data_IF_278693697164
#
_entry.id   IF_278693697164
#
_cell.length_a   1.000
_cell.length_b   1.000
_cell.length_c   1.000
_cell.angle_alpha   90.00
_cell.angle_beta   90.00
_cell.angle_gamma   90.00
#
_symmetry.space_group_name_H-M   'P 1'
#
loop_
_entity.id
_entity.type
_entity.pdbx_description
1 polymer ?
#
# COMPACT_ATOMS: atom_id res chain seq x y z
N UNK A 1 9.09 -18.11 -18.13
CA UNK A 1 8.62 -17.63 -18.85
C UNK A 1 8.61 -16.22 -19.35
N UNK A 2 10.29 -15.52 -19.55
CA UNK A 2 10.53 -14.04 -20.10
C UNK A 2 9.43 -13.46 -20.92
N UNK A 3 8.66 -13.03 -20.30
CA UNK A 3 7.60 -11.73 -21.28
C UNK A 3 8.30 -10.87 -22.23
N UNK A 4 8.26 -11.36 -23.41
CA UNK A 4 9.19 -10.68 -24.45
C UNK A 4 8.76 -8.94 -24.91
N UNK A 5 7.72 -8.94 -24.30
CA UNK A 5 7.26 -7.37 -24.50
C UNK A 5 8.02 -6.62 -23.68
N UNK A 6 8.59 -6.96 -22.50
CA UNK A 6 9.38 -6.14 -21.68
C UNK A 6 10.80 -5.77 -22.37
N UNK A 7 11.26 -7.08 -22.66
CA UNK A 7 12.68 -6.50 -23.33
C UNK A 7 12.38 -5.80 -24.40
N UNK A 8 11.70 -5.66 -25.26
CA UNK A 8 11.39 -4.58 -26.47
C UNK A 8 11.41 -3.11 -25.76
N UNK A 9 10.43 -3.12 -25.14
CA UNK A 9 9.92 -2.26 -24.25
C UNK A 9 11.73 -1.44 -23.24
N UNK A 10 12.00 -2.20 -22.27
CA UNK A 10 13.32 -1.85 -21.78
C UNK A 10 14.69 -1.19 -22.99
N UNK A 11 14.67 -1.53 -23.67
CA UNK A 11 15.64 -1.10 -24.67
C UNK A 11 15.31 0.25 -25.34
N UNK A 12 13.88 0.47 -25.72
CA UNK A 12 13.38 1.83 -26.00
C UNK A 12 13.42 2.62 -24.97
N UNK A 13 12.48 2.52 -23.74
CA UNK A 13 12.70 3.14 -22.81
C UNK A 13 14.01 3.52 -21.85
N UNK A 14 15.31 2.44 -22.15
CA UNK A 14 16.56 3.07 -21.90
C UNK A 14 17.15 3.83 -22.92
N UNK A 15 16.35 3.77 -24.13
CA UNK A 15 17.69 5.00 -25.12
C UNK A 15 16.81 5.96 -24.60
N UNK A 16 15.40 6.55 -24.65
CA UNK A 16 14.54 7.46 -24.63
C UNK A 16 14.88 8.20 -23.03
N UNK A 17 15.32 7.64 -22.21
CA UNK A 17 15.97 8.07 -21.33
C UNK A 17 17.80 8.63 -21.45
N UNK A 18 17.82 8.86 -22.59
CA UNK A 18 19.37 10.02 -22.59
C UNK A 18 18.76 10.54 -23.02
N UNK A 19 17.63 11.24 -23.32
CA UNK A 19 17.51 12.57 -23.80
C UNK A 19 16.42 13.45 -23.05
N UNK A 20 16.80 14.71 -22.29
CA UNK A 20 15.93 15.69 -22.05
C UNK A 20 15.35 16.36 -23.02
N UNK A 21 14.24 16.04 -23.43
CA UNK A 21 12.71 16.17 -22.04
C UNK A 21 12.14 14.78 -21.58
N UNK A 22 12.58 13.66 -22.64
CA UNK A 22 11.56 12.45 -22.40
C UNK A 22 12.74 11.47 -21.11
N UNK A 23 13.92 11.96 -20.51
CA UNK A 23 14.10 11.33 -19.38
C UNK A 23 13.76 11.05 -18.26
N UNK A 24 12.74 11.98 -17.54
CA UNK A 24 11.91 11.36 -16.02
C UNK A 24 11.19 10.87 -16.68
N UNK A 25 10.16 11.11 -17.65
CA UNK A 25 9.13 10.23 -17.75
C UNK A 25 9.16 7.99 -18.31
N UNK A 26 10.55 8.02 -19.11
CA UNK A 26 11.22 7.30 -19.47
C UNK A 26 11.52 6.25 -18.20
N UNK A 27 13.06 7.22 -17.34
CA UNK A 27 12.97 6.49 -16.28
C UNK A 27 11.86 5.58 -15.33
N UNK A 28 10.96 6.65 -15.03
CA UNK A 28 9.38 6.17 -14.00
C UNK A 28 9.24 4.84 -14.69
N UNK A 29 8.18 5.17 -16.06
CA UNK A 29 8.29 4.30 -16.69
C UNK A 29 8.88 2.77 -16.88
N UNK A 30 10.22 2.81 -17.02
CA UNK A 30 11.21 1.88 -16.66
C UNK A 30 10.96 1.02 -15.57
N UNK A 31 11.09 2.03 -14.36
CA UNK A 31 10.87 1.29 -12.76
C UNK A 31 9.61 0.85 -12.75
N UNK A 32 8.78 1.01 -12.77
CA UNK A 32 7.45 0.37 -13.05
C UNK A 32 7.44 -0.75 -13.72
N UNK A 33 8.29 -0.67 -14.52
CA UNK A 33 7.92 -1.91 -15.48
C UNK A 33 8.84 -2.87 -14.40
N UNK A 34 10.13 -2.63 -13.91
CA UNK A 34 11.18 -3.33 -13.49
C UNK A 34 10.06 -3.80 -12.02
N UNK A 35 9.31 -3.06 -11.47
CA UNK A 35 8.84 -3.32 -10.44
C UNK A 35 7.58 -4.53 -10.64
N UNK A 36 6.91 -4.19 -11.75
CA UNK A 36 5.97 -5.43 -12.46
C UNK A 36 6.98 -6.73 -12.73
N UNK A 37 8.23 -6.92 -12.92
CA UNK A 37 9.19 -7.98 -12.98
C UNK A 37 9.62 -8.25 -11.85
N UNK A 38 9.11 -7.97 -10.65
CA UNK A 38 9.67 -8.07 -9.16
C UNK A 38 11.38 -7.54 -9.27
N UNK A 39 11.46 -6.78 -9.96
CA UNK A 39 13.36 -5.86 -9.88
C UNK A 39 13.50 -5.05 -9.11
N UNK A 40 13.07 -4.88 -7.89
CA UNK A 40 12.81 -4.15 -7.17
C UNK A 40 14.09 -3.30 -6.80
N UNK A 41 15.09 -3.77 -6.51
CA UNK A 41 16.60 -3.03 -6.49
C UNK A 41 16.81 -2.25 -7.68
N UNK A 42 16.30 -3.13 -9.11
CA UNK A 42 16.86 -1.91 -10.54
C UNK A 42 15.96 -0.91 -10.11
N UNK A 43 14.24 -0.88 -10.29
CA UNK A 43 13.79 0.04 -9.76
C UNK A 43 13.90 1.67 -8.89
N UNK A 44 14.38 0.86 -8.00
CA UNK A 44 15.52 1.86 -6.93
C UNK A 44 16.40 2.07 -7.22
N UNK A 45 17.55 1.69 -8.14
CA UNK A 45 18.22 2.10 -8.74
C UNK A 45 18.39 3.48 -9.94
N UNK A 46 17.37 3.10 -10.84
CA UNK A 46 16.59 3.86 -11.79
C UNK A 46 16.63 5.18 -11.28
N UNK A 47 15.32 4.90 -9.98
CA UNK A 47 14.73 6.28 -9.43
C UNK A 47 15.61 7.49 -8.88
N UNK A 48 16.93 6.65 -7.90
CA UNK A 48 17.64 7.08 -6.99
C UNK A 48 18.24 7.76 -8.24
N UNK A 49 18.99 7.72 -9.17
CA UNK A 49 19.93 7.82 -10.25
C UNK A 49 19.19 9.01 -10.70
N UNK A 50 17.83 9.11 -10.77
CA UNK A 50 17.06 10.37 -11.43
C UNK A 50 17.05 11.54 -10.53
N UNK A 51 16.66 11.19 -8.92
CA UNK A 51 16.68 12.04 -7.98
C UNK A 51 17.88 12.65 -7.76
N UNK A 52 19.22 12.04 -7.85
CA UNK A 52 20.43 12.52 -7.16
C UNK A 52 20.70 14.16 -8.46
N UNK A 53 20.38 13.42 -10.14
CA UNK A 53 20.04 14.48 -10.98
C UNK A 53 19.43 15.97 -10.53
N UNK A 54 18.03 15.36 -10.26
CA UNK A 54 17.23 16.64 -9.92
C UNK A 54 17.41 16.94 -8.58
N UNK A 55 17.67 16.48 -7.21
CA UNK A 55 18.04 17.12 -6.25
C UNK A 55 19.28 18.71 -6.76
N UNK A 56 20.05 18.04 -7.46
CA UNK A 56 21.49 18.96 -7.73
C UNK A 56 20.48 20.26 -8.71
N UNK A 57 19.77 19.97 -9.48
CA UNK A 57 18.63 21.00 -10.51
C UNK A 57 17.74 21.89 -9.35
N UNK A 58 17.28 21.45 -7.96
CA UNK A 58 16.55 22.04 -7.41
C UNK A 58 15.20 21.82 -7.94
N UNK A 59 15.00 20.30 -8.70
CA UNK A 59 13.57 19.63 -9.02
C UNK A 59 12.92 19.15 -7.93
N UNK A 60 11.61 19.15 -7.83
CA UNK A 60 10.71 18.78 -6.91
C UNK A 60 10.46 17.23 -7.02
N UNK A 61 10.54 16.38 -6.09
CA UNK A 61 10.36 14.89 -6.14
C UNK A 61 8.24 15.06 -6.44
N UNK A 62 7.79 14.26 -7.75
CA UNK A 62 6.94 13.79 -8.05
C UNK A 62 6.06 12.88 -7.13
N UNK A 63 5.08 12.67 -7.01
CA UNK A 63 3.97 12.03 -6.56
C UNK A 63 4.48 10.09 -6.81
N UNK A 64 4.08 10.31 -8.42
CA UNK A 64 4.69 9.36 -8.84
C UNK A 64 5.89 8.68 -8.41
N UNK A 65 7.49 9.14 -9.01
CA UNK A 65 8.43 8.79 -8.07
C UNK A 65 8.68 8.67 -6.55
N UNK A 66 7.66 8.96 -5.77
CA UNK A 66 7.63 8.45 -4.41
C UNK A 66 6.96 7.33 -4.29
N UNK A 67 5.76 7.17 -5.26
CA UNK A 67 5.36 5.84 -5.22
C UNK A 67 6.10 4.84 -5.73
N UNK A 68 6.48 4.99 -7.00
CA UNK A 68 7.73 4.07 -7.39
C UNK A 68 8.60 3.20 -5.97
N UNK A 69 9.48 4.54 -5.33
CA UNK A 69 10.20 3.91 -4.27
C UNK A 69 9.19 3.40 -3.34
N UNK A 70 8.35 3.87 -2.82
CA UNK A 70 7.32 2.93 -1.94
C UNK A 70 7.47 1.73 -1.69
N UNK A 71 6.90 1.60 -3.50
CA UNK A 71 6.20 0.22 -3.20
C UNK A 71 7.59 -0.46 -3.66
N UNK A 72 8.63 -0.11 -4.25
CA UNK A 72 9.92 -0.86 -4.48
C UNK A 72 10.65 -0.99 -2.95
N UNK A 73 10.21 -0.23 -2.30
CA UNK A 73 10.83 -0.27 -0.54
C UNK A 73 9.93 -1.35 -0.12
N UNK A 74 8.53 -1.30 -0.16
CA UNK A 74 7.93 -2.69 0.71
C UNK A 74 8.33 -3.98 -0.21
N UNK A 75 8.70 -3.86 -1.22
CA UNK A 75 8.80 -5.29 -1.94
C UNK A 75 10.48 -5.86 -1.46
N UNK A 76 11.29 -5.04 -0.96
CA UNK A 76 12.69 -4.60 -0.44
C UNK A 76 12.53 -4.81 1.28
N UNK A 77 11.65 -5.17 1.80
CA UNK A 77 11.24 -5.15 2.98
C UNK A 77 11.32 -3.66 4.07
N UNK A 78 11.99 -2.80 3.34
CA UNK A 78 12.70 -1.38 4.25
C UNK A 78 11.42 -0.51 4.26
N UNK A 79 10.42 -1.37 4.93
CA UNK A 79 8.70 -0.66 5.65
C UNK A 79 8.96 0.91 6.00
N UNK A 80 10.14 1.30 6.98
CA UNK A 80 10.18 2.82 7.59
C UNK A 80 10.48 3.75 6.16
N UNK A 81 11.26 3.33 5.09
CA UNK A 81 11.41 4.10 4.34
C UNK A 81 10.28 4.50 2.66
N UNK A 82 9.87 2.87 2.80
CA UNK A 82 8.72 3.34 2.02
C UNK A 82 7.49 4.08 3.00
N UNK A 83 7.28 3.67 3.69
CA UNK A 83 5.94 4.74 4.36
C UNK A 83 6.28 6.30 4.88
N UNK A 84 7.88 6.92 4.51
CA UNK A 84 8.23 7.83 4.22
C UNK A 84 7.86 8.70 3.07
N UNK A 85 7.89 7.63 1.76
CA UNK A 85 7.82 8.13 1.02
C UNK A 85 6.68 8.25 0.12
N UNK A 86 5.68 7.17 0.95
CA UNK A 86 4.36 6.93 0.29
C UNK A 86 3.38 8.19 1.74
N UNK A 87 3.58 8.54 2.37
CA UNK A 87 3.11 9.71 3.49
C UNK A 87 3.52 10.77 2.48
N UNK A 88 4.61 11.50 2.05
CA UNK A 88 4.85 12.35 1.05
C UNK A 88 3.88 12.71 -0.24
N UNK A 89 3.07 11.64 -0.31
CA UNK A 89 2.13 11.66 -2.06
C UNK A 89 1.40 12.39 -0.91
N UNK A 90 0.42 13.47 -2.52
CA UNK A 90 -0.33 14.36 -1.54
C UNK A 90 -1.94 13.69 -1.78
N UNK A 91 -2.96 13.91 -0.74
CA UNK A 91 -4.09 13.26 -0.53
C UNK A 91 -5.08 14.02 -1.70
N UNK A 92 -4.77 14.98 -1.82
CA UNK A 92 -5.53 15.16 -3.36
C UNK A 92 -5.41 14.73 -4.99
N UNK A 93 -4.60 13.91 -4.93
CA UNK A 93 -4.11 13.13 -5.98
C UNK A 93 -3.50 12.02 -5.84
N UNK A 94 -3.53 11.49 -4.52
CA UNK A 94 -3.72 9.75 -4.03
C UNK A 94 -4.95 9.15 -4.61
N UNK A 95 -4.32 7.78 -5.52
CA UNK A 95 -5.34 6.91 -5.89
C UNK A 95 -5.83 6.08 -4.87
N UNK A 96 -6.78 5.38 -5.18
CA UNK A 96 -6.97 3.76 -4.02
C UNK A 96 -5.71 2.80 -3.73
N UNK A 97 -4.71 2.79 -5.41
CA UNK A 97 -4.05 2.28 -4.59
C UNK A 97 -2.56 2.84 -3.61
N UNK A 98 -2.47 3.87 -4.03
CA UNK A 98 -1.75 4.72 -3.25
C UNK A 98 -1.93 4.96 -1.71
N UNK A 99 -3.08 4.53 -1.64
CA UNK A 99 -3.64 4.90 -0.11
C UNK A 99 -3.57 3.26 0.37
N UNK A 100 -3.57 2.06 -0.46
CA UNK A 100 -3.51 1.05 0.01
C UNK A 100 -1.69 0.40 0.02
N UNK A 101 -1.16 0.82 -0.77
CA UNK A 101 0.32 0.81 -0.25
C UNK A 101 0.74 1.37 1.24
N UNK A 102 0.45 2.74 1.07
CA UNK A 102 0.72 4.00 2.16
C UNK A 102 0.82 3.07 3.48
N UNK A 103 -1.10 2.42 3.65
CA UNK A 103 -1.43 1.52 4.36
C UNK A 103 -0.61 0.11 5.03
N UNK A 104 -0.27 -0.35 3.63
CA UNK A 104 0.63 -1.80 3.74
C UNK A 104 2.14 -0.92 4.33
N UNK A 105 2.61 -0.06 3.97
CA UNK A 105 3.98 0.56 4.43
C UNK A 105 3.62 0.45 5.78
N UNK A 106 2.50 1.28 6.30
CA UNK A 106 2.30 1.46 8.16
C UNK A 106 2.55 0.05 8.75
N UNK A 107 1.56 -0.79 8.07
CA UNK A 107 1.25 -2.38 9.12
C UNK A 107 2.63 -2.77 8.54
N UNK A 108 4.20 -2.63 7.81
CA UNK A 108 4.84 -3.45 7.69
C UNK A 108 6.17 -2.85 8.65
N UNK A 109 6.12 -1.52 9.27
CA UNK A 109 6.35 -0.60 9.79
C UNK A 109 6.34 -0.69 11.12
N UNK A 110 5.28 -1.40 11.94
CA UNK A 110 5.09 -1.78 13.11
C UNK A 110 3.85 -0.24 13.39
N UNK A 111 3.44 0.53 12.49
CA UNK A 111 2.49 1.75 12.76
C UNK A 111 1.01 1.54 12.38
N UNK A 112 0.70 1.24 13.46
CA UNK A 112 -0.96 0.40 13.10
C UNK A 112 -1.85 1.47 13.75
N UNK A 113 -1.67 2.65 14.37
CA UNK A 113 -2.32 3.67 14.25
C UNK A 113 -2.09 4.65 12.50
N UNK A 114 -1.32 4.66 12.06
CA UNK A 114 -0.58 5.10 10.95
C UNK A 114 -1.64 4.15 9.63
N UNK A 115 -1.36 3.10 10.15
CA UNK A 115 -2.20 2.16 8.85
C UNK A 115 -3.78 2.36 8.95
N UNK A 116 -3.94 2.18 10.05
CA UNK A 116 -5.61 2.54 10.63
C UNK A 116 -6.07 3.78 9.75
N UNK A 117 -5.59 5.00 10.26
CA UNK A 117 -5.71 6.36 10.23
C UNK A 117 -5.84 6.37 8.31
N UNK A 118 -4.89 5.58 7.24
CA UNK A 118 -5.12 5.54 6.24
C UNK A 118 -5.78 5.03 5.71
N UNK A 119 -6.05 3.70 6.16
CA UNK A 119 -7.56 2.82 5.37
C UNK A 119 -9.03 3.27 5.94
N UNK A 120 -9.04 4.15 7.05
CA UNK A 120 -10.13 5.15 7.08
C UNK A 120 -10.52 6.05 5.92
N UNK A 121 -9.68 6.59 5.34
CA UNK A 121 -9.94 7.13 4.13
C UNK A 121 -10.27 6.50 3.06
N UNK A 122 -10.23 5.34 2.74
CA UNK A 122 -10.65 3.90 2.02
C UNK A 122 -12.48 3.75 2.39
N UNK A 123 -12.89 4.38 3.15
CA UNK A 123 -14.57 3.86 3.60
C UNK A 123 -15.35 5.21 2.92
N UNK A 124 -14.99 6.28 2.15
CA UNK A 124 -15.75 6.58 1.53
C UNK A 124 -15.92 5.85 0.05
N UNK A 125 -14.96 5.43 -1.02
CA UNK A 125 -14.47 4.74 -1.86
C UNK A 125 -15.74 3.65 -2.19
N UNK A 126 -15.58 3.19 -3.59
CA UNK A 126 -16.81 2.10 -4.23
C UNK A 126 -16.84 0.91 -2.89
N UNK A 127 -17.70 0.28 -2.83
CA UNK A 127 -18.40 -0.67 -1.64
C UNK A 127 -17.24 -1.67 -1.28
N UNK A 128 -16.81 -2.20 -3.10
CA UNK A 128 -15.73 -3.23 -2.27
C UNK A 128 -14.11 -2.97 -2.53
N UNK A 129 -13.63 -1.51 -2.39
CA UNK A 129 -12.72 -0.90 -2.01
C UNK A 129 -13.31 -0.68 -0.11
N UNK A 130 -13.99 -0.28 0.30
CA UNK A 130 -14.17 0.18 1.23
C UNK A 130 -14.44 -1.00 2.51
N UNK A 131 -15.24 -2.49 1.26
CA UNK A 131 -15.16 -3.54 2.81
C UNK A 131 -13.67 -4.04 2.47
N UNK A 132 -12.99 -4.14 1.82
CA UNK A 132 -11.47 -4.43 1.80
C UNK A 132 -10.69 -3.69 3.01
N UNK A 133 -10.81 -2.06 2.96
CA UNK A 133 -10.07 -1.55 4.51
C UNK A 133 -10.99 -1.88 5.91
N UNK A 134 -11.89 -2.19 5.40
CA UNK A 134 -12.76 -2.44 6.47
C UNK A 134 -12.01 -3.95 7.16
N UNK A 135 -11.71 -4.81 6.62
CA UNK A 135 -10.90 -6.40 6.37
C UNK A 135 -9.84 -6.03 7.10
N UNK A 136 -9.10 -4.85 6.74
CA UNK A 136 -7.52 -4.65 7.11
C UNK A 136 -7.58 -4.27 8.25
N UNK A 137 -8.57 -3.07 8.60
CA UNK A 137 -8.63 -2.63 9.55
C UNK A 137 -8.87 -3.35 10.79
N UNK A 138 -10.13 -4.41 10.33
CA UNK A 138 -10.57 -5.86 12.10
C UNK A 138 -9.64 -6.23 11.99
N UNK A 139 -8.59 -6.60 11.15
CA UNK A 139 -7.39 -7.56 11.50
C UNK A 139 -6.04 -6.70 12.25
N UNK A 140 -5.73 -5.78 11.66
CA UNK A 140 -5.45 -4.64 12.87
C UNK A 140 -6.06 -4.35 14.34
N UNK A 141 -6.98 -4.32 14.19
CA UNK A 141 -7.60 -4.80 15.88
C UNK A 141 -8.10 -5.38 16.31
N UNK A 142 -7.85 -6.66 15.50
CA UNK A 142 -7.41 -7.92 16.25
C UNK A 142 -6.27 -8.69 16.99
N UNK A 143 -5.27 -8.27 16.06
CA UNK A 143 -3.58 -7.98 16.34
C UNK A 143 -3.26 -6.87 17.60
N UNK A 144 -3.97 -6.36 18.00
CA UNK A 144 -3.92 -4.79 19.17
C UNK A 144 -4.78 -5.49 20.09
N UNK A 145 -5.58 -6.60 19.92
CA UNK A 145 -6.57 -7.06 21.16
C UNK A 145 -7.78 -6.04 21.76
N UNK A 146 -7.69 -5.45 20.62
CA UNK A 146 -8.90 -4.24 20.53
C UNK A 146 -10.37 -5.12 20.01
N UNK A 147 -10.85 -5.79 20.47
CA UNK A 147 -11.80 -6.87 19.77
C UNK A 147 -13.30 -6.29 19.46
N UNK A 148 -13.18 -4.94 20.28
CA UNK A 148 -14.89 -4.59 20.46
C UNK A 148 -14.60 -3.73 19.09
N UNK A 149 -13.67 -3.03 19.20
CA UNK A 149 -13.11 -2.11 17.43
C UNK A 149 -13.05 -2.94 16.30
N UNK A 150 -12.53 -4.30 16.25
CA UNK A 150 -12.54 -5.09 15.63
C UNK A 150 -13.78 -5.56 15.15
N UNK A 151 -14.56 -5.78 16.25
CA UNK A 151 -16.18 -6.47 15.51
C UNK A 151 -17.30 -5.02 14.96
N UNK A 152 -16.97 -3.78 15.45
CA UNK A 152 -17.02 -2.56 14.67
C UNK A 152 -16.89 -2.38 13.21
N UNK A 153 -15.81 -3.05 12.74
CA UNK A 153 -15.05 -2.49 11.75
C UNK A 153 -15.14 -4.10 10.74
N UNK A 154 -15.67 -4.77 10.83
CA UNK A 154 -16.21 -6.08 10.02
C UNK A 154 -17.32 -5.37 9.25
N UNK A 155 -16.98 -5.74 7.85
CA UNK A 155 -18.11 -5.08 6.81
C UNK A 155 -19.45 -5.81 6.77
N UNK A 156 -20.65 -5.29 6.02
CA UNK A 156 -21.52 -6.00 6.64
C UNK A 156 -21.73 -6.98 5.80
N UNK A 157 -22.57 -8.07 5.90
CA UNK A 157 -22.81 -9.52 4.80
C UNK A 157 -23.52 -9.25 3.92
N UNK A 158 -24.18 -8.00 3.62
CA UNK A 158 -24.18 -7.56 2.31
C UNK A 158 -23.73 -7.19 1.42
N UNK A 159 -22.63 -6.45 2.09
CA UNK A 159 -21.27 -5.97 1.31
C UNK A 159 -20.10 -6.65 0.97
N UNK A 160 -19.97 -8.07 1.24
CA UNK A 160 -19.34 -9.28 0.22
C UNK A 160 -19.98 -10.30 -0.07
N UNK A 161 -19.27 -10.91 -1.10
CA UNK A 161 -19.34 -12.02 -1.80
C UNK A 161 -20.24 -13.33 -0.61
N UNK A 162 -21.27 -14.16 -1.16
CA UNK A 162 -21.91 -15.03 -0.35
C UNK A 162 -21.05 -16.58 0.36
N UNK A 163 -19.97 -16.56 -0.38
CA UNK A 163 -18.56 -17.44 0.55
C UNK A 163 -17.70 -16.07 1.48
N UNK A 164 -17.62 -14.82 1.14
CA UNK A 164 -16.89 -14.12 2.02
C UNK A 164 -18.36 -13.38 3.43
N UNK A 165 -19.44 -13.75 3.26
CA UNK A 165 -20.54 -13.53 4.25
C UNK A 165 -20.60 -14.39 4.93
N UNK A 166 -19.85 -16.09 4.83
CA UNK A 166 -20.22 -16.99 5.82
C UNK A 166 -19.10 -16.73 6.76
N UNK A 167 -17.93 -16.75 5.60
CA UNK A 167 -16.67 -16.68 7.16
C UNK A 167 -17.04 -15.61 7.24
N UNK A 168 -17.07 -14.60 7.44
CA UNK A 168 -17.49 -13.11 8.46
C UNK A 168 -18.18 -13.42 9.20
N UNK A 169 -19.47 -14.20 9.08
CA UNK A 169 -20.32 -14.54 10.13
C UNK A 169 -19.23 -15.75 11.55
N UNK A 170 -18.84 -16.54 10.74
CA UNK A 170 -17.92 -17.10 11.67
C UNK A 170 -17.03 -16.63 12.23
N UNK A 171 -16.55 -15.61 11.40
CA UNK A 171 -15.34 -14.52 12.67
C UNK A 171 -15.75 -13.59 13.46
N UNK A 172 -17.14 -13.41 13.26
CA UNK A 172 -18.16 -12.28 14.32
C UNK A 172 -18.33 -13.15 15.33
N UNK A 173 -18.70 -14.77 15.60
CA UNK A 173 -19.08 -15.65 16.10
C UNK A 173 -17.98 -16.19 17.07
N UNK A 174 -16.46 -16.34 16.42
CA UNK A 174 -14.84 -16.34 17.47
C UNK A 174 -14.77 -15.35 18.08
N UNK A 175 -14.94 -13.77 17.68
CA UNK A 175 -14.95 -12.18 18.24
C UNK A 175 -15.48 -12.25 19.71
N UNK A 176 -17.36 -13.35 19.29
CA UNK A 176 -17.56 -12.88 20.81
C UNK A 176 -17.65 -13.70 22.01
N UNK A 177 -16.98 -14.81 21.48
CA UNK A 177 -16.49 -15.67 22.40
C UNK A 177 -14.96 -15.37 23.25
N UNK A 178 -14.21 -14.41 22.40
CA UNK A 178 -13.02 -13.30 22.98
C UNK A 178 -13.42 -12.28 23.36
N UNK A 179 -14.56 -11.84 23.21
CA UNK A 179 -15.15 -11.03 24.37
C UNK A 179 -15.62 -10.85 25.50
N UNK A 180 -16.44 -12.56 25.33
CA UNK A 180 -16.99 -12.45 26.57
C UNK A 180 -15.64 -13.00 28.06
N UNK A 181 -15.01 -13.90 27.21
CA UNK A 181 -13.66 -13.88 28.21
C UNK A 181 -12.71 -12.56 28.48
N UNK A 182 -12.70 -11.38 27.71
CA UNK A 182 -11.97 -10.26 28.11
C UNK A 182 -12.87 -9.84 29.20
N UNK A 183 -14.13 -9.50 29.05
CA UNK A 183 -14.91 -8.98 30.05
C UNK A 183 -15.11 -9.70 31.31
N UNK A 184 -14.84 -11.25 31.11
CA UNK A 184 -14.60 -12.16 32.75
C UNK A 184 -13.70 -11.33 33.39
N UNK A 185 -12.28 -11.39 32.72
CA UNK A 185 -10.57 -11.38 33.29
C UNK A 185 -10.55 -10.33 33.51
N UNK A 186 -11.47 -8.86 33.85
CA UNK A 186 -11.25 -7.62 34.29
C UNK A 186 -11.63 -7.62 35.43
N UNK A 187 -10.79 -7.86 36.68
CA UNK A 187 -11.36 -7.73 38.23
C UNK A 187 -11.48 -6.31 38.30
N UNK A 188 -12.61 -6.10 38.83
CA UNK A 188 -13.00 -4.54 39.75
C UNK A 188 -11.83 -4.25 40.47
#
# INVERSE_FOLDING_TARGET
MADHRYDRADALLRRAARYQPLRSEAVCTLAEMFIRQHRANDALYAINTLLLERDDSGMERTDRMRLIRGVAGLMLERAAAARRELAGISRATATVDDRLAAAQACVMAGDSAGAISVLDTLAEETPAVAARAALARAALYYRLSAYEKCAESLPRAADCTADDARTLQRVRQLLAGKLRRARQSTPH
#
